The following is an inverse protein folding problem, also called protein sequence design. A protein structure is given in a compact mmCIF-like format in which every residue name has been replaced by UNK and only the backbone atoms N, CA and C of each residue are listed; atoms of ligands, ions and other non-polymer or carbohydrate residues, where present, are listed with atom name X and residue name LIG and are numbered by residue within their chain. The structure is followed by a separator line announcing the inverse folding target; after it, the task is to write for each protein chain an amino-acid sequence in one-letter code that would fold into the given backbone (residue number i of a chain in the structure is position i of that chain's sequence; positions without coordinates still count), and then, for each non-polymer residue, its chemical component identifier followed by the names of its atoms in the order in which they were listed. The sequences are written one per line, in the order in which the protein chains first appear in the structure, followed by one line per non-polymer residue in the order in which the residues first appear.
data_IF_929147618016
#
_entry.id   IF_929147618016
#
_cell.length_a   1.000
_cell.length_b   1.000
_cell.length_c   1.000
_cell.angle_alpha   90.00
_cell.angle_beta   90.00
_cell.angle_gamma   90.00
#
_symmetry.space_group_name_H-M   'P 1'
#
loop_
_entity.id
_entity.type
_entity.pdbx_description
1 polymer ?
#
# COMPACT_ATOMS: atom_id res chain seq x y z
N UNK A 1 8.06 -16.91 -5.78
CA UNK A 1 8.32 -15.87 -6.07
C UNK A 1 9.46 -15.12 -5.97
N UNK A 2 9.53 -14.03 -6.39
CA UNK A 2 10.54 -12.86 -5.96
C UNK A 2 9.74 -12.05 -5.08
N UNK A 3 9.85 -10.87 -4.14
CA UNK A 3 9.36 -10.65 -3.16
C UNK A 3 9.23 -9.06 -4.62
N UNK A 4 8.47 -7.79 -4.85
CA UNK A 4 8.24 -7.24 -5.42
C UNK A 4 9.24 -5.84 -5.15
N UNK A 5 8.78 -5.70 -3.91
CA UNK A 5 9.61 -4.70 -3.14
C UNK A 5 11.45 -4.44 -3.12
N UNK A 6 11.64 -5.48 -2.69
CA UNK A 6 13.31 -5.01 -3.45
C UNK A 6 13.70 -4.92 -4.56
N UNK A 7 12.81 -5.31 -5.84
CA UNK A 7 13.20 -4.90 -7.13
C UNK A 7 13.06 -3.15 -7.04
N UNK A 8 12.39 -2.94 -6.57
CA UNK A 8 11.99 -1.73 -6.19
C UNK A 8 12.98 -0.61 -5.86
N UNK A 9 13.62 -1.09 -5.09
CA UNK A 9 14.42 -0.21 -3.90
C UNK A 9 15.75 -0.76 -4.53
N UNK A 10 16.37 -1.56 -5.54
CA UNK A 10 17.41 -1.50 -6.57
C UNK A 10 16.87 -1.27 -7.49
N UNK A 11 15.98 -0.43 -7.70
CA UNK A 11 15.84 0.61 -9.28
C UNK A 11 16.20 2.08 -9.01
N UNK A 12 17.34 2.14 -10.15
CA UNK A 12 17.99 3.96 -9.71
C UNK A 12 16.84 4.93 -10.46
N UNK A 13 15.78 4.34 -11.61
CA UNK A 13 14.74 5.24 -12.13
C UNK A 13 13.72 5.40 -10.80
N UNK A 14 13.26 4.16 -10.43
CA UNK A 14 12.20 4.87 -9.28
C UNK A 14 12.99 5.39 -7.36
N UNK A 15 14.13 4.97 -6.88
CA UNK A 15 14.48 5.70 -6.24
C UNK A 15 14.92 7.13 -6.44
N UNK A 16 14.91 7.48 -7.62
CA UNK A 16 15.31 8.09 -7.89
C UNK A 16 13.93 9.71 -7.78
N UNK A 17 13.07 9.04 -7.90
CA UNK A 17 11.52 9.89 -7.92
C UNK A 17 10.66 9.44 -6.71
N UNK A 18 10.77 8.34 -6.07
CA UNK A 18 10.73 8.06 -4.83
C UNK A 18 11.40 8.39 -3.24
N UNK A 19 11.11 8.62 -2.17
CA UNK A 19 11.60 8.34 -0.92
C UNK A 19 11.47 6.78 -0.55
N UNK A 20 12.42 5.85 0.30
CA UNK A 20 12.21 5.12 0.70
C UNK A 20 10.62 5.16 1.69
N UNK A 21 10.18 5.85 2.64
CA UNK A 21 9.01 6.54 2.92
C UNK A 21 7.68 6.37 2.30
N UNK A 22 8.13 7.11 0.83
CA UNK A 22 6.75 6.39 -0.02
C UNK A 22 6.96 5.54 -1.03
N UNK A 23 7.50 4.81 -1.02
CA UNK A 23 8.02 3.13 -1.41
C UNK A 23 7.47 2.15 -0.62
N UNK A 24 7.58 2.55 1.01
CA UNK A 24 6.91 1.70 1.90
C UNK A 24 5.44 1.77 2.53
N UNK A 25 5.26 3.24 1.73
CA UNK A 25 3.50 3.55 2.23
C UNK A 25 3.01 3.40 1.05
N UNK A 26 3.65 2.78 -0.26
CA UNK A 26 2.64 2.10 -1.34
C UNK A 26 2.30 0.45 -1.32
N UNK A 27 3.39 -0.30 0.12
CA UNK A 27 3.20 -1.41 0.22
C UNK A 27 2.37 -1.57 1.45
N UNK A 28 2.02 -0.46 1.92
CA UNK A 28 0.95 -0.51 3.19
C UNK A 28 -0.07 -1.45 3.01
N UNK A 29 -0.15 -2.56 3.56
CA UNK A 29 -1.58 -3.31 3.28
C UNK A 29 -3.02 -2.29 3.54
N UNK A 30 -3.01 -1.71 5.07
CA UNK A 30 -3.65 -0.67 5.64
C UNK A 30 -4.91 0.41 4.80
N UNK A 31 -3.69 0.62 3.36
CA UNK A 31 -4.14 1.60 3.00
C UNK A 31 -5.16 1.18 1.80
N UNK A 32 -5.06 0.13 1.54
CA UNK A 32 -6.44 -0.59 0.49
C UNK A 32 -7.43 -0.93 1.73
N UNK A 33 -7.53 -1.22 3.04
CA UNK A 33 -8.64 -1.57 3.83
C UNK A 33 -9.00 -0.34 4.12
N UNK A 34 -9.04 0.61 4.06
CA UNK A 34 -9.66 2.31 4.46
C UNK A 34 -11.13 2.24 4.03
N UNK A 35 -11.07 1.46 3.44
CA UNK A 35 -13.17 1.54 2.97
C UNK A 35 -13.57 0.40 3.49
N UNK A 36 -13.12 -0.46 4.26
CA UNK A 36 -13.56 -1.85 4.97
C UNK A 36 -15.18 -1.18 5.49
N UNK A 37 -14.93 -0.49 6.79
CA UNK A 37 -15.48 -0.10 7.60
C UNK A 37 -16.88 0.60 7.15
N UNK A 38 -16.19 1.51 5.99
CA UNK A 38 -17.85 2.44 5.32
C UNK A 38 -18.63 1.11 4.31
N UNK A 39 -17.75 0.25 4.13
CA UNK A 39 -18.66 -0.76 3.11
C UNK A 39 -19.73 -1.64 4.05
N UNK A 40 -18.83 -1.92 5.26
CA UNK A 40 -19.69 -2.52 6.55
C UNK A 40 -20.36 -2.00 6.93
N UNK A 41 -20.87 -0.43 7.31
CA UNK A 41 -21.96 0.55 7.14
C UNK A 41 -22.66 0.10 6.43
N UNK A 42 -22.50 0.63 5.38
CA UNK A 42 -24.04 0.29 3.64
C UNK A 42 -24.47 -0.98 3.97
N UNK A 43 -23.76 -2.08 4.28
CA UNK A 43 -24.84 -3.32 4.45
C UNK A 43 -25.29 -3.47 5.62
N UNK A 44 -25.34 -2.27 6.43
CA UNK A 44 -26.01 -2.74 7.55
C UNK A 44 -25.46 -3.60 9.01
N UNK A 45 -24.14 -3.78 8.77
CA UNK A 45 -23.16 -4.69 9.34
C UNK A 45 -22.34 -3.82 10.35
N UNK A 46 -22.60 -2.60 10.29
CA UNK A 46 -21.41 -1.45 11.35
C UNK A 46 -22.15 -1.78 12.48
N UNK A 47 -20.61 -1.66 13.84
CA UNK A 47 -21.50 -1.61 14.91
C UNK A 47 -22.24 -0.80 15.04
#
# INVERSE_FOLDING_TARGET
QVDFKPLLEADPEVTSRLTQDEIDEIFNPAYYTKRVDDIFERIGLGD
#
